data_IF_095320907004
#
_entry.id   IF_095320907004
#
_cell.length_a   1.000
_cell.length_b   1.000
_cell.length_c   1.000
_cell.angle_alpha   90.00
_cell.angle_beta   90.00
_cell.angle_gamma   90.00
#
_symmetry.space_group_name_H-M   'P 1'
#
loop_
_entity.id
_entity.type
_entity.pdbx_description
1 polymer ?
#
# COMPACT_ATOMS: atom_id res chain seq x y z
N UNK A 1 -4.37 7.89 3.99
CA UNK A 1 -4.79 6.64 4.65
C UNK A 1 -3.53 5.81 4.84
N UNK A 2 -3.44 5.38 6.07
CA UNK A 2 -2.56 4.37 6.38
C UNK A 2 -2.57 3.37 7.30
N UNK A 3 -1.18 2.35 6.66
CA UNK A 3 -1.74 1.11 7.43
C UNK A 3 -0.37 1.13 7.71
N UNK A 4 -0.07 -0.03 9.24
CA UNK A 4 0.93 -0.48 9.59
C UNK A 4 1.11 -1.72 9.34
N UNK A 5 2.40 -2.37 9.03
CA UNK A 5 2.38 -3.79 8.97
C UNK A 5 3.73 -3.89 8.90
N UNK A 6 4.04 -4.56 9.87
CA UNK A 6 5.66 -5.30 10.35
C UNK A 6 6.18 -4.20 11.33
N UNK A 7 5.86 -3.19 11.78
CA UNK A 7 6.30 -2.14 12.43
C UNK A 7 6.70 -0.56 11.21
N UNK A 8 6.49 -1.38 10.01
CA UNK A 8 6.73 -0.12 8.92
C UNK A 8 5.16 0.40 8.89
N UNK A 9 4.84 1.92 8.25
CA UNK A 9 3.74 2.55 8.47
C UNK A 9 4.10 2.42 6.84
N UNK A 10 2.78 1.99 6.11
CA UNK A 10 2.52 2.19 4.61
C UNK A 10 1.84 3.34 4.57
N UNK A 11 1.55 4.71 3.66
CA UNK A 11 1.46 6.05 3.71
C UNK A 11 -0.02 5.36 2.17
N UNK A 12 -1.28 5.15 2.08
CA UNK A 12 -2.07 4.56 1.36
C UNK A 12 -2.70 6.01 0.49
N UNK A 13 -2.22 6.41 -0.21
CA UNK A 13 -2.96 7.66 -1.78
C UNK A 13 -3.64 6.81 -2.31
N UNK A 14 -5.22 7.01 -1.96
CA UNK A 14 -5.88 7.06 -3.40
C UNK A 14 -5.72 8.02 -4.16
N UNK A 15 -6.42 7.46 -5.39
CA UNK A 15 -6.20 8.43 -6.67
C UNK A 15 -7.10 7.69 -7.50
N UNK A 16 -7.83 8.60 -8.50
CA UNK A 16 -8.96 8.15 -9.21
C UNK A 16 -8.74 6.84 -10.55
N UNK A 17 -7.58 6.71 -10.50
CA UNK A 17 -7.44 5.19 -11.76
C UNK A 17 -6.38 4.22 -10.62
N UNK A 18 -5.72 4.20 -9.58
CA UNK A 18 -4.91 3.71 -8.86
C UNK A 18 -5.02 4.02 -7.31
N UNK A 19 -4.38 2.93 -6.44
CA UNK A 19 -3.96 2.80 -5.15
C UNK A 19 -2.22 3.13 -4.75
N UNK A 20 -1.66 4.25 -4.63
CA UNK A 20 -0.21 4.36 -4.17
C UNK A 20 -0.14 4.30 -2.92
N UNK A 21 0.70 3.18 -2.37
CA UNK A 21 1.22 2.54 -0.93
C UNK A 21 2.58 3.25 -1.00
N UNK A 22 2.68 3.96 -0.13
CA UNK A 22 4.46 4.61 0.10
C UNK A 22 4.61 4.14 1.95
N UNK A 23 6.06 3.65 1.92
CA UNK A 23 6.57 3.03 2.94
C UNK A 23 7.27 4.32 3.30
N UNK A 24 6.82 4.67 4.55
CA UNK A 24 7.29 5.72 5.93
C UNK A 24 8.21 4.85 6.80
N UNK A 25 9.04 4.62 6.14
CA UNK A 25 9.81 3.49 7.34
C UNK A 25 11.57 2.81 6.75
N UNK A 26 12.39 3.86 7.27
CA UNK A 26 13.91 3.79 7.05
C UNK A 26 14.70 4.36 6.11
N UNK A 27 15.71 4.15 5.11
CA UNK A 27 16.16 5.32 4.74
C UNK A 27 15.93 4.63 2.90
N UNK A 28 15.12 3.75 2.78
CA UNK A 28 14.87 3.39 1.56
C UNK A 28 13.18 3.71 1.25
N UNK A 29 12.87 4.67 0.85
CA UNK A 29 10.91 4.83 0.15
C UNK A 29 11.07 3.88 -0.65
N UNK A 30 9.87 2.58 -0.16
CA UNK A 30 9.17 1.92 -1.40
C UNK A 30 7.84 2.55 -1.05
N UNK A 31 7.80 2.68 -3.20
CA UNK A 31 6.84 3.19 -3.08
C UNK A 31 6.19 2.14 -4.41
N UNK A 32 4.75 1.00 -3.78
CA UNK A 32 4.05 0.51 -4.75
C UNK A 32 2.69 1.42 -5.16
N UNK A 33 2.51 0.94 -6.61
CA UNK A 33 1.53 1.20 -7.70
C UNK A 33 0.60 0.20 -7.40
N UNK A 34 -0.75 0.30 -7.03
CA UNK A 34 -1.89 -0.90 -7.56
C UNK A 34 -2.87 -0.08 -8.22
N UNK A 35 -3.22 -0.61 -9.18
CA UNK A 35 -4.32 -0.31 -10.06
C UNK A 35 -5.60 -0.96 -9.52
N UNK A 36 -6.54 0.41 -9.65
CA UNK A 36 -8.29 0.08 -8.95
C UNK A 36 -9.00 -0.79 -10.13
N UNK A 37 -8.53 -1.27 -10.75
CA UNK A 37 -8.54 -2.22 -11.79
C UNK A 37 -8.27 -3.93 -10.69
N UNK A 38 -7.14 -4.03 -9.96
CA UNK A 38 -6.85 -5.00 -9.61
C UNK A 38 -7.44 -5.28 -8.02
N UNK A 39 -7.26 -3.82 -7.96
CA UNK A 39 -7.71 -3.79 -6.16
C UNK A 39 -9.01 -2.38 -6.56
N UNK A 40 -10.43 -3.23 -6.51
CA UNK A 40 -11.00 -1.64 -6.33
C UNK A 40 -11.43 -1.04 -4.97
N UNK A 41 -11.52 -2.45 -3.77
CA UNK A 41 -11.24 -1.54 -2.40
C UNK A 41 -10.23 -1.44 -1.34
N UNK A 42 -10.31 -0.64 -0.94
CA UNK A 42 -9.19 -0.64 0.41
C UNK A 42 -9.10 -2.05 1.10
N UNK A 43 -10.17 -2.98 1.34
CA UNK A 43 -10.09 -4.00 2.02
C UNK A 43 -9.12 -5.01 0.85
N UNK A 44 -9.53 -5.08 -0.71
CA UNK A 44 -8.47 -5.81 -1.23
C UNK A 44 -7.15 -4.96 -1.39
N UNK A 45 -6.44 -4.18 -1.13
CA UNK A 45 -5.30 -3.36 -1.04
C UNK A 45 -4.85 -3.46 0.55
N UNK A 46 -5.79 -3.81 1.42
CA UNK A 46 -4.88 -4.23 2.78
C UNK A 46 -4.92 -5.42 2.57
N UNK A 47 -5.32 -6.70 1.88
CA UNK A 47 -5.08 -7.92 1.79
C UNK A 47 -3.83 -7.96 1.05
N UNK A 48 -3.88 -7.21 -0.15
CA UNK A 48 -2.56 -6.91 -0.76
C UNK A 48 -1.38 -6.73 -0.18
N UNK A 49 -1.31 -5.88 0.75
CA UNK A 49 -0.17 -5.33 1.30
C UNK A 49 -0.09 -6.43 2.43
N UNK A 50 -1.09 -7.01 3.16
CA UNK A 50 -1.02 -8.06 4.56
C UNK A 50 -0.48 -9.43 3.94
N UNK A 51 -0.58 -9.79 2.22
CA UNK A 51 -0.11 -11.35 1.69
C UNK A 51 0.86 -11.33 0.36
N UNK A 52 0.97 -9.81 0.25
CA UNK A 52 2.28 -9.70 -0.54
C UNK A 52 3.42 -8.94 0.87
N UNK A 53 4.22 -10.05 0.89
CA UNK A 53 5.58 -9.25 1.86
C UNK A 53 6.11 -8.76 1.05
N UNK A 54 5.73 -7.59 1.08
CA UNK A 54 6.11 -5.89 0.29
C UNK A 54 7.37 -6.07 1.87
N UNK A 55 8.29 -6.63 1.78
CA UNK A 55 9.92 -6.59 2.19
C UNK A 55 10.33 -5.90 3.44
#
# INVERSE_FOLDING_TARGET
MSIEKNGTTYEVKETAAKWTLKALGGKVSLAYEVSKKDCKTLEELKQYVAGNDLL
#
